data_IF_069460747099
#
_entry.id   IF_069460747099
#
_cell.length_a   1.000
_cell.length_b   1.000
_cell.length_c   1.000
_cell.angle_alpha   90.00
_cell.angle_beta   90.00
_cell.angle_gamma   90.00
#
_symmetry.space_group_name_H-M   'P 1'
#
loop_
_entity.id
_entity.type
_entity.pdbx_description
1 polymer ?
#
# COMPACT_ATOMS: atom_id res chain seq x y z
N UNK A 1 16.08 18.21 7.80
CA UNK A 1 18.20 18.19 7.47
C UNK A 1 17.81 18.29 5.92
N UNK A 2 19.19 18.87 5.37
CA UNK A 2 19.28 18.32 3.95
C UNK A 2 19.74 17.20 3.36
N UNK A 3 20.07 16.65 2.41
CA UNK A 3 20.87 15.53 2.00
C UNK A 3 22.19 15.94 1.55
N UNK A 4 22.68 15.45 3.04
CA UNK A 4 24.54 15.28 2.43
C UNK A 4 25.09 14.80 1.33
N UNK A 5 23.90 13.85 0.45
CA UNK A 5 24.71 13.29 -0.37
C UNK A 5 24.90 14.72 -1.67
N UNK A 6 23.58 15.72 -1.73
CA UNK A 6 23.18 17.18 -2.55
C UNK A 6 24.20 18.00 -2.40
N UNK A 7 25.22 17.83 -1.21
CA UNK A 7 25.95 19.16 -0.86
C UNK A 7 27.42 18.92 -1.94
N UNK A 8 26.99 19.88 -2.25
CA UNK A 8 28.53 20.80 -3.21
C UNK A 8 29.38 21.00 -1.82
N UNK A 9 30.63 20.99 -2.38
CA UNK A 9 32.03 21.36 -2.13
C UNK A 9 31.79 23.04 -2.11
N UNK A 10 32.17 23.69 -0.66
CA UNK A 10 32.85 25.60 -1.32
C UNK A 10 33.64 25.13 -1.83
N UNK A 11 33.52 26.60 -3.27
CA UNK A 11 34.96 27.17 -3.22
C UNK A 11 35.88 28.17 -2.24
N UNK A 12 36.53 27.26 -1.69
CA UNK A 12 37.47 27.42 -0.66
C UNK A 12 38.52 28.28 -1.24
N UNK A 13 38.62 28.85 -2.74
CA UNK A 13 39.89 29.75 -3.11
C UNK A 13 39.20 31.16 -3.08
N UNK A 14 37.63 31.27 -3.06
CA UNK A 14 36.72 32.46 -3.06
C UNK A 14 36.89 33.64 -2.08
N UNK A 15 36.93 34.92 -1.86
CA UNK A 15 37.36 35.95 -1.05
C UNK A 15 36.97 35.60 0.27
N UNK A 16 35.71 34.66 0.07
CA UNK A 16 35.15 34.53 1.63
C UNK A 16 35.50 33.70 2.36
N UNK A 17 36.63 33.04 1.70
CA UNK A 17 37.31 31.92 2.44
C UNK A 17 38.18 32.41 3.46
N UNK A 18 38.60 33.48 2.73
CA UNK A 18 40.18 34.28 2.83
C UNK A 18 40.44 34.17 4.37
N UNK A 19 39.63 34.47 5.29
CA UNK A 19 40.10 34.30 6.96
C UNK A 19 40.39 32.88 7.48
N UNK A 20 39.41 31.90 6.55
CA UNK A 20 39.19 30.73 7.07
C UNK A 20 40.52 30.02 6.45
N UNK A 21 41.53 30.71 5.57
CA UNK A 21 42.39 30.16 5.23
C UNK A 21 43.40 30.66 5.64
N UNK A 22 43.48 32.19 6.37
CA UNK A 22 44.52 32.37 6.68
C UNK A 22 44.89 31.79 8.48
N UNK A 23 43.83 30.74 8.86
CA UNK A 23 44.22 30.31 9.98
C UNK A 23 45.36 29.16 9.60
N UNK A 24 45.56 28.65 8.32
CA UNK A 24 46.64 27.45 7.84
C UNK A 24 47.78 27.83 7.35
N UNK A 25 47.65 29.15 6.97
CA UNK A 25 48.60 30.16 6.29
C UNK A 25 50.07 30.47 7.47
N UNK A 26 49.53 30.49 8.25
CA UNK A 26 50.82 30.74 9.07
C UNK A 26 52.18 30.22 9.33
N UNK A 27 52.27 28.81 8.63
CA UNK A 27 53.48 28.02 8.87
C UNK A 27 53.94 28.13 7.71
N UNK A 28 53.99 29.45 6.43
CA UNK A 28 54.33 29.33 5.60
C UNK A 28 53.48 28.85 4.09
N UNK A 29 52.34 28.28 4.10
CA UNK A 29 51.81 27.72 3.57
C UNK A 29 50.72 28.64 2.68
N UNK A 30 50.93 28.05 1.46
CA UNK A 30 49.71 28.65 0.23
C UNK A 30 48.94 28.28 0.65
N UNK A 31 47.65 29.79 -0.82
CA UNK A 31 46.34 29.56 0.44
C UNK A 31 45.98 28.97 -0.43
N UNK A 32 46.62 27.77 -1.85
CA UNK A 32 46.05 26.60 -2.16
C UNK A 32 46.11 25.68 -1.48
N UNK A 33 46.86 25.89 -0.72
CA UNK A 33 47.57 24.37 0.22
C UNK A 33 46.49 24.74 1.70
N UNK A 34 46.12 26.07 2.10
CA UNK A 34 44.97 26.40 2.91
C UNK A 34 43.51 25.65 2.28
N UNK A 35 43.39 26.06 1.18
CA UNK A 35 42.35 25.68 0.53
C UNK A 35 41.97 24.29 0.37
N UNK A 36 42.87 23.44 0.06
CA UNK A 36 42.81 22.11 -0.19
C UNK A 36 43.33 21.57 1.64
N UNK A 37 43.60 21.91 2.39
CA UNK A 37 43.09 21.82 3.67
C UNK A 37 41.90 21.80 4.18
N UNK A 38 41.17 22.56 4.05
CA UNK A 38 39.80 23.12 4.08
C UNK A 38 38.81 22.08 3.36
N UNK A 39 38.94 21.76 2.12
CA UNK A 39 38.36 20.66 1.22
C UNK A 39 38.47 19.63 1.96
N UNK A 40 39.74 19.15 2.31
CA UNK A 40 39.77 17.49 2.72
C UNK A 40 38.76 17.39 4.00
N UNK A 41 38.70 18.24 4.97
CA UNK A 41 37.99 18.45 5.87
C UNK A 41 36.59 18.66 6.18
N UNK A 42 36.15 19.22 4.92
CA UNK A 42 34.73 18.94 4.32
C UNK A 42 34.76 17.59 4.09
N UNK A 43 35.25 16.71 3.09
CA UNK A 43 34.85 15.51 2.64
C UNK A 43 34.61 14.75 3.58
N UNK A 44 35.36 14.63 4.88
CA UNK A 44 35.91 13.94 5.42
C UNK A 44 34.49 14.38 6.31
N UNK A 45 33.96 15.61 6.93
CA UNK A 45 32.51 15.41 7.45
C UNK A 45 31.62 15.28 7.11
N UNK A 46 31.35 15.28 5.77
CA UNK A 46 30.63 15.06 4.62
C UNK A 46 30.24 13.39 4.55
N UNK A 47 31.41 13.42 4.19
CA UNK A 47 31.64 11.79 4.39
C UNK A 47 30.83 10.70 5.76
N UNK A 48 30.98 11.55 7.02
CA UNK A 48 30.30 11.09 8.21
C UNK A 48 28.74 11.20 8.15
N UNK A 49 28.62 12.45 7.81
CA UNK A 49 27.27 13.03 7.19
C UNK A 49 26.67 12.03 6.73
N UNK A 50 26.48 11.80 4.94
CA UNK A 50 26.27 10.87 4.62
C UNK A 50 26.17 9.34 5.31
N UNK A 51 26.93 8.78 5.81
CA UNK A 51 26.89 7.70 6.81
C UNK A 51 25.93 7.48 7.82
N UNK A 52 25.86 9.11 8.88
CA UNK A 52 24.96 9.24 9.26
C UNK A 52 23.26 9.31 8.99
N UNK A 53 23.33 9.73 7.53
CA UNK A 53 22.14 9.96 7.18
C UNK A 53 21.56 8.32 6.29
N UNK A 54 22.14 7.99 5.58
CA UNK A 54 22.16 6.40 5.47
C UNK A 54 21.50 5.67 6.36
N UNK A 55 22.15 5.83 7.79
CA UNK A 55 21.11 4.54 8.27
C UNK A 55 20.05 5.45 9.07
N UNK A 56 19.95 6.65 8.73
CA UNK A 56 18.96 6.84 9.50
C UNK A 56 17.71 6.88 8.96
N UNK A 57 18.44 6.82 6.73
CA UNK A 57 16.83 6.25 6.19
C UNK A 57 16.52 5.05 5.85
N UNK A 58 17.81 4.33 6.42
CA UNK A 58 17.56 2.79 6.31
C UNK A 58 16.63 2.61 7.66
N UNK A 59 16.81 2.88 8.74
CA UNK A 59 16.02 2.47 10.01
C UNK A 59 14.47 2.73 9.83
N UNK A 60 14.44 4.49 8.74
CA UNK A 60 13.13 4.82 8.78
C UNK A 60 12.64 3.49 7.55
N UNK A 61 12.91 3.41 6.75
CA UNK A 61 12.41 2.72 6.11
C UNK A 61 12.04 1.12 6.00
N UNK A 62 13.01 0.98 7.07
CA UNK A 62 13.14 -0.42 8.18
C UNK A 62 11.34 -0.62 9.16
N UNK A 63 11.34 0.64 9.81
CA UNK A 63 10.47 0.93 10.61
C UNK A 63 8.87 0.92 9.46
N UNK A 64 9.17 1.68 8.55
CA UNK A 64 7.85 1.86 7.68
C UNK A 64 7.53 0.24 6.52
N UNK A 65 8.40 -0.37 6.70
CA UNK A 65 8.05 -2.02 6.23
C UNK A 65 7.55 -2.72 7.54
N UNK A 66 8.23 -2.58 8.32
CA UNK A 66 7.31 -3.51 10.06
C UNK A 66 5.88 -2.93 9.99
N UNK A 67 5.80 -1.68 10.09
CA UNK A 67 4.70 -0.97 9.85
C UNK A 67 3.33 -2.14 8.91
N UNK A 68 3.70 -1.85 7.49
CA UNK A 68 2.87 -1.98 6.18
C UNK A 68 2.62 -3.70 6.51
N UNK A 69 3.80 -4.47 7.00
CA UNK A 69 3.67 -5.96 7.16
C UNK A 69 2.36 -5.80 8.55
N UNK A 70 2.63 -5.50 9.16
CA UNK A 70 1.69 -5.35 10.07
C UNK A 70 0.04 -4.83 9.92
N UNK A 71 0.22 -4.12 9.15
CA UNK A 71 -1.19 -3.35 8.71
C UNK A 71 -1.91 -4.48 7.83
N UNK A 72 -1.32 -5.16 7.11
CA UNK A 72 -1.19 -6.36 5.80
C UNK A 72 -1.89 -7.18 6.94
N UNK A 73 -1.30 -8.23 7.42
CA UNK A 73 -1.59 -8.91 8.62
C UNK A 73 -3.12 -8.73 9.32
N UNK A 74 -2.65 -7.54 9.75
CA UNK A 74 -4.31 -7.17 10.60
C UNK A 74 -5.52 -7.22 9.64
N UNK A 75 -5.49 -6.83 8.62
CA UNK A 75 -6.39 -7.09 7.38
C UNK A 75 -6.62 -7.96 6.81
N UNK A 76 -5.97 -8.92 6.73
CA UNK A 76 -6.23 -10.60 6.71
C UNK A 76 -6.76 -10.89 7.94
N UNK A 77 -6.51 -10.54 8.87
CA UNK A 77 -7.14 -11.33 10.08
C UNK A 77 -8.61 -11.00 9.95
N UNK A 78 -8.99 -9.66 9.81
CA UNK A 78 -10.01 -8.83 9.99
C UNK A 78 -10.86 -9.82 8.62
N UNK A 79 -10.56 -10.38 7.73
CA UNK A 79 -11.28 -10.80 6.81
C UNK A 79 -11.57 -12.34 6.91
N UNK A 80 -10.40 -13.02 7.64
CA UNK A 80 -11.06 -14.36 8.30
C UNK A 80 -12.21 -14.60 8.98
N UNK A 81 -12.06 -13.56 9.86
CA UNK A 81 -13.24 -13.50 11.05
C UNK A 81 -14.48 -13.05 10.37
N UNK A 82 -14.55 -12.07 9.43
CA UNK A 82 -15.80 -12.38 8.96
C UNK A 82 -16.33 -12.89 7.99
N UNK A 83 -15.49 -13.66 7.41
CA UNK A 83 -15.75 -15.06 6.67
C UNK A 83 -16.32 -16.10 7.58
N UNK A 84 -15.87 -16.46 8.36
CA UNK A 84 -15.92 -17.32 9.71
C UNK A 84 -17.23 -17.24 10.30
N UNK A 85 -17.78 -15.44 10.72
CA UNK A 85 -18.99 -14.93 10.84
C UNK A 85 -19.84 -15.13 10.22
N UNK A 86 -19.83 -14.90 8.88
CA UNK A 86 -20.47 -15.13 7.42
C UNK A 86 -20.88 -17.02 7.25
N UNK A 87 -19.88 -17.56 7.47
CA UNK A 87 -20.15 -19.13 7.42
C UNK A 87 -21.26 -19.26 8.83
N UNK A 88 -20.87 -18.75 9.98
CA UNK A 88 -21.67 -19.67 10.76
C UNK A 88 -23.04 -19.19 10.74
N UNK A 89 -22.97 -17.55 10.80
CA UNK A 89 -24.78 -16.89 10.11
C UNK A 89 -25.41 -17.88 9.15
N UNK A 90 -24.89 -18.28 7.97
CA UNK A 90 -25.36 -19.46 6.83
C UNK A 90 -25.46 -20.63 7.64
N UNK A 91 -25.03 -21.02 8.67
CA UNK A 91 -25.03 -22.22 8.97
C UNK A 91 -26.17 -22.45 10.03
N UNK A 92 -26.52 -20.97 10.72
CA UNK A 92 -27.22 -20.83 11.63
C UNK A 92 -28.80 -20.32 11.13
N UNK A 93 -28.93 -19.97 9.85
CA UNK A 93 -29.72 -19.64 8.99
C UNK A 93 -30.17 -21.04 8.27
N UNK A 94 -29.22 -21.02 7.55
CA UNK A 94 -29.67 -23.46 6.92
C UNK A 94 -30.70 -24.67 8.32
N UNK A 95 -30.15 -23.67 9.56
CA UNK A 95 -30.64 -24.67 10.66
C UNK A 95 -32.01 -25.02 10.98
N UNK A 96 -31.87 -23.11 11.24
CA UNK A 96 -33.47 -22.78 11.01
C UNK A 96 -34.29 -22.49 9.76
N UNK A 97 -34.27 -22.76 8.78
CA UNK A 97 -35.16 -22.68 7.47
C UNK A 97 -34.70 -23.79 7.01
N UNK A 98 -34.63 -25.13 7.16
CA UNK A 98 -34.18 -26.25 6.71
C UNK A 98 -35.23 -26.24 5.75
N UNK A 99 -36.59 -26.06 4.66
CA UNK A 99 -37.02 -26.30 3.80
C UNK A 99 -37.13 -25.07 2.77
N UNK A 100 -35.74 -24.06 3.18
CA UNK A 100 -35.38 -23.12 2.06
C UNK A 100 -34.67 -23.93 1.46
N UNK A 101 -33.74 -24.65 2.05
CA UNK A 101 -32.48 -25.32 1.15
C UNK A 101 -32.50 -26.70 0.47
N UNK A 102 -33.84 -26.96 0.95
CA UNK A 102 -33.96 -28.55 0.19
C UNK A 102 -33.40 -28.48 -1.28
N UNK A 103 -32.55 -28.82 -1.65
CA UNK A 103 -32.20 -29.46 -2.98
C UNK A 103 -33.70 -29.74 -3.71
N UNK A 104 -34.12 -28.73 -4.45
CA UNK A 104 -34.90 -29.07 -5.79
C UNK A 104 -34.30 -29.99 -6.67
N UNK A 105 -35.12 -31.36 -6.30
CA UNK A 105 -34.43 -32.69 -7.03
C UNK A 105 -34.74 -32.53 -8.57
N UNK A 106 -33.66 -32.09 -9.53
CA UNK A 106 -33.88 -32.32 -10.36
C UNK A 106 -34.61 -33.54 -11.22
N UNK A 107 -36.05 -33.75 -11.00
CA UNK A 107 -36.63 -34.94 -11.83
C UNK A 107 -36.58 -34.40 -13.02
N UNK A 108 -36.16 -35.31 -14.22
CA UNK A 108 -36.84 -34.96 -15.52
C UNK A 108 -38.02 -34.36 -15.34
N UNK A 109 -38.59 -33.40 -15.95
CA UNK A 109 -39.32 -32.72 -16.07
C UNK A 109 -40.21 -33.67 -17.08
N UNK A 110 -41.03 -34.77 -16.72
CA UNK A 110 -42.03 -35.73 -18.13
C UNK A 110 -42.40 -34.40 -19.12
N UNK A 111 -41.94 -34.86 -20.24
CA UNK A 111 -42.56 -34.30 -21.51
C UNK A 111 -44.09 -34.46 -21.60
N UNK A 112 -44.19 -34.72 -20.48
CA UNK A 112 -45.98 -34.73 -20.69
C UNK A 112 -46.70 -33.57 -20.59
N UNK A 113 -46.48 -32.92 -22.37
CA UNK A 113 -47.73 -31.36 -22.74
C UNK A 113 -48.63 -31.70 -21.42
N UNK A 114 -48.67 -30.86 -20.58
CA UNK A 114 -49.70 -30.81 -19.53
C UNK A 114 -50.88 -29.68 -20.79
N UNK A 115 -51.91 -30.03 -21.20
CA UNK A 115 -53.15 -29.50 -22.05
C UNK A 115 -53.79 -28.96 -20.35
N UNK A 116 -53.84 -27.82 -19.94
CA UNK A 116 -54.28 -27.06 -19.58
C UNK A 116 -56.28 -26.78 -19.98
N UNK A 117 -57.11 -26.89 -20.08
CA UNK A 117 -58.36 -26.77 -21.07
C UNK A 117 -58.58 -25.26 -19.96
N UNK A 118 -58.14 -24.11 -20.80
CA UNK A 118 -58.83 -23.16 -21.01
C UNK A 118 -60.12 -23.00 -20.74
N UNK A 119 -60.54 -22.50 -19.96
CA UNK A 119 -62.08 -22.48 -20.06
C UNK A 119 -62.85 -21.28 -20.24
N UNK A 120 -62.25 -20.31 -20.94
CA UNK A 120 -62.47 -19.05 -21.38
C UNK A 120 -62.73 -19.10 -23.10
N UNK A 121 -63.89 -20.19 -23.34
CA UNK A 121 -64.56 -19.55 -24.74
C UNK A 121 -65.91 -20.36 -24.72
N UNK A 122 -66.80 -19.10 -24.05
CA UNK A 122 -68.23 -18.94 -24.22
C UNK A 122 -68.21 -18.55 -25.33
N UNK A 123 -69.20 -19.75 -26.64
CA UNK A 123 -69.46 -19.62 -27.99
C UNK A 123 -70.75 -18.78 -27.66
N UNK A 124 -70.53 -17.88 -27.76
CA UNK A 124 -72.09 -16.76 -27.59
C UNK A 124 -73.49 -17.43 -29.13
N UNK A 125 -74.13 -17.92 -28.70
CA UNK A 125 -75.53 -18.53 -30.31
C UNK A 125 -76.37 -17.45 -29.04
N UNK A 126 -77.07 -16.54 -29.39
CA UNK A 126 -78.81 -16.37 -29.40
C UNK A 126 -79.31 -15.65 -30.51
N UNK A 127 -79.66 -15.85 -31.35
CA UNK A 127 -80.26 -14.97 -33.04
C UNK A 127 -81.61 -14.45 -32.32
N UNK A 128 -81.66 -13.20 -33.13
CA UNK A 128 -83.24 -13.35 -33.56
C UNK A 128 -84.37 -12.64 -32.57
N UNK A 129 -84.65 -11.14 -33.11
CA UNK A 129 -85.92 -10.77 -33.09
C UNK A 129 -85.53 -9.95 -34.48
#
# INVERSE_FOLDING_TARGET
>A
MANPHELEIPDYTSIEYTEACAMFTADRKSDAEAALILANVWHFNNALACQLWDRQQEALNEARLVESTHLIKLKEQEKDTRDEEGELARHKESKKYKNKYVPISNTPLSDALIFTPCHYADPKIHSGN
#
